data_IF_045618150835
#
_entry.id   IF_045618150835
#
_cell.length_a   1.000
_cell.length_b   1.000
_cell.length_c   1.000
_cell.angle_alpha   90.00
_cell.angle_beta   90.00
_cell.angle_gamma   90.00
#
_symmetry.space_group_name_H-M   'P 1'
#
loop_
_entity.id
_entity.type
_entity.pdbx_description
1 polymer ?
#
# COMPACT_ATOMS: atom_id res chain seq x y z
N UNK A 1 18.94 -26.89 21.58
CA UNK A 1 17.45 -27.80 21.28
C UNK A 1 16.52 -27.55 20.38
N UNK A 2 16.28 -28.17 19.15
CA UNK A 2 15.38 -28.11 18.10
C UNK A 2 14.11 -26.89 18.23
N UNK A 3 14.74 -26.06 17.70
CA UNK A 3 13.16 -25.37 17.15
C UNK A 3 12.03 -25.85 16.95
N UNK A 4 10.66 -25.63 17.98
CA UNK A 4 9.59 -26.12 17.92
C UNK A 4 8.43 -25.75 17.26
N UNK A 5 8.90 -24.48 16.31
CA UNK A 5 8.47 -23.96 14.92
C UNK A 5 9.32 -23.85 14.18
N UNK A 6 9.11 -23.76 12.56
CA UNK A 6 10.18 -23.26 11.62
C UNK A 6 10.81 -22.41 11.95
N UNK A 7 11.71 -21.65 11.45
CA UNK A 7 12.26 -20.15 11.31
C UNK A 7 11.42 -19.72 9.78
N UNK A 8 11.23 -20.70 8.92
CA UNK A 8 10.51 -20.41 7.48
C UNK A 8 9.11 -21.39 7.94
N UNK A 9 8.07 -20.89 7.89
CA UNK A 9 6.43 -21.19 6.99
C UNK A 9 6.14 -21.11 6.07
N UNK A 10 6.34 -22.52 4.92
CA UNK A 10 5.96 -22.19 4.20
C UNK A 10 4.03 -23.13 3.56
N UNK A 11 3.83 -22.51 3.01
CA UNK A 11 2.47 -23.28 2.46
C UNK A 11 2.74 -23.70 1.18
N UNK A 12 2.15 -24.66 0.61
CA UNK A 12 2.15 -25.49 -0.72
C UNK A 12 1.21 -24.72 -1.45
N UNK A 13 1.29 -24.94 -3.02
CA UNK A 13 0.79 -24.18 -3.57
C UNK A 13 -0.86 -24.36 -3.62
N UNK A 14 -1.16 -25.75 -3.32
CA UNK A 14 -2.54 -25.86 -3.31
C UNK A 14 -3.10 -25.52 -1.94
N UNK A 15 -2.53 -24.67 -0.47
CA UNK A 15 -2.90 -23.54 0.10
C UNK A 15 -2.90 -22.78 -0.11
N UNK A 16 -2.28 -22.29 -1.47
CA UNK A 16 -2.91 -20.95 -1.78
C UNK A 16 -4.34 -20.26 -1.63
N UNK A 17 -5.04 -19.27 -0.70
CA UNK A 17 -6.03 -18.68 -1.29
C UNK A 17 -6.85 -19.09 -2.61
N UNK A 18 -7.91 -19.57 -2.35
CA UNK A 18 -8.62 -19.68 -4.17
C UNK A 18 -9.64 -18.51 -3.98
N UNK A 19 -9.95 -17.18 -2.79
CA UNK A 19 -10.51 -16.53 -2.88
C UNK A 19 -10.30 -15.25 -2.23
N UNK A 20 -9.94 -14.32 -2.35
CA UNK A 20 -9.94 -12.83 -1.90
C UNK A 20 -11.22 -12.89 -0.74
N UNK A 21 -10.76 -11.89 0.21
CA UNK A 21 -11.31 -12.16 1.46
C UNK A 21 -12.14 -10.28 1.56
N UNK A 22 -13.27 -9.72 1.08
CA UNK A 22 -13.67 -8.37 1.69
C UNK A 22 -14.42 -8.59 2.87
N UNK A 23 -13.19 -7.74 3.74
CA UNK A 23 -13.54 -7.35 5.21
C UNK A 23 -14.67 -6.29 5.19
N UNK A 24 -15.59 -5.69 4.01
CA UNK A 24 -16.21 -5.09 3.91
C UNK A 24 -17.85 -5.77 4.30
N UNK A 25 -17.88 -7.15 4.10
CA UNK A 25 -19.05 -7.84 4.00
C UNK A 25 -19.33 -8.27 5.59
N UNK A 26 -18.15 -8.11 6.28
CA UNK A 26 -18.56 -8.80 7.74
C UNK A 26 -18.45 -7.27 8.86
N UNK A 27 -18.86 -6.11 8.36
CA UNK A 27 -18.32 -4.86 9.08
C UNK A 27 -19.63 -4.25 9.26
N UNK A 28 -20.51 -3.78 10.72
CA UNK A 28 -21.46 -3.42 10.94
C UNK A 28 -21.95 -2.50 9.64
N UNK A 29 -21.06 -1.38 10.32
CA UNK A 29 -21.30 -0.06 9.34
C UNK A 29 -20.28 -0.54 8.77
N UNK A 30 -21.02 -0.28 7.17
CA UNK A 30 -19.86 0.04 5.98
C UNK A 30 -18.93 1.53 6.08
N UNK A 31 -18.10 1.19 5.12
CA UNK A 31 -17.58 2.81 4.81
C UNK A 31 -18.40 3.78 4.39
N UNK A 32 -18.62 5.06 4.16
CA UNK A 32 -19.31 5.79 3.88
C UNK A 32 -19.27 5.83 2.22
N UNK A 33 -20.38 5.59 1.23
CA UNK A 33 -20.21 5.30 -0.18
C UNK A 33 -19.34 6.53 -0.98
N UNK A 34 -18.72 6.18 -2.23
CA UNK A 34 -17.92 7.06 -2.66
C UNK A 34 -19.01 7.79 -3.51
N UNK A 35 -18.56 9.19 -3.78
CA UNK A 35 -19.29 9.82 -4.17
C UNK A 35 -18.75 10.79 -5.30
N UNK A 36 -20.00 10.95 -6.69
CA UNK A 36 -19.21 11.14 -7.68
C UNK A 36 -19.14 13.05 -7.52
N UNK A 37 -17.70 13.24 -7.98
CA UNK A 37 -17.64 14.74 -7.82
C UNK A 37 -18.52 15.88 -8.10
N UNK A 38 -19.46 15.44 -9.12
CA UNK A 38 -20.04 16.72 -9.96
C UNK A 38 -21.72 16.90 -9.21
N UNK A 39 -21.98 15.35 -8.95
CA UNK A 39 -23.44 15.46 -8.09
C UNK A 39 -23.71 15.39 -6.55
N UNK A 40 -22.60 14.82 -5.98
CA UNK A 40 -22.25 14.80 -4.39
C UNK A 40 -23.50 13.62 -4.39
N UNK A 41 -23.54 12.72 -5.44
CA UNK A 41 -24.46 10.99 -4.95
C UNK A 41 -23.23 10.11 -4.68
N UNK A 42 -23.95 9.42 -4.46
CA UNK A 42 -22.91 7.85 -4.83
C UNK A 42 -22.73 7.54 -6.09
N UNK A 43 -21.41 7.13 -6.29
CA UNK A 43 -21.31 6.54 -7.93
C UNK A 43 -21.59 5.46 -8.36
N UNK A 44 -21.88 5.66 -9.65
CA UNK A 44 -22.56 3.95 -10.06
C UNK A 44 -21.55 3.35 -10.97
N UNK A 45 -21.71 2.21 -11.63
CA UNK A 45 -20.53 1.78 -11.61
C UNK A 45 -20.31 1.89 -13.46
N UNK A 46 -21.28 3.00 -14.47
CA UNK A 46 -21.31 3.60 -15.46
C UNK A 46 -20.26 4.89 -15.15
N UNK A 47 -20.49 5.28 -13.81
CA UNK A 47 -19.56 6.33 -13.71
C UNK A 47 -18.37 6.07 -13.70
N UNK A 48 -17.70 5.19 -12.89
CA UNK A 48 -16.36 4.52 -12.64
C UNK A 48 -15.74 3.39 -14.01
N UNK A 49 -17.13 2.90 -15.01
CA UNK A 49 -16.36 2.41 -16.41
C UNK A 49 -15.57 2.91 -17.38
N UNK A 50 -15.24 4.50 -17.40
CA UNK A 50 -14.76 5.11 -18.04
C UNK A 50 -13.21 4.94 -18.11
N UNK A 51 -13.21 5.36 -16.47
CA UNK A 51 -11.79 5.10 -15.56
C UNK A 51 -10.91 3.56 -15.60
N UNK A 52 -11.64 2.52 -14.99
CA UNK A 52 -11.17 1.22 -14.28
C UNK A 52 -11.69 0.54 -15.48
N UNK A 53 -11.33 -0.90 -15.60
CA UNK A 53 -11.91 -1.97 -16.01
C UNK A 53 -13.32 -2.43 -15.22
N UNK A 54 -14.24 -3.15 -15.63
CA UNK A 54 -15.28 -3.79 -15.58
C UNK A 54 -15.44 -4.44 -13.72
N UNK A 55 -14.32 -5.54 -14.17
CA UNK A 55 -14.47 -6.19 -12.93
C UNK A 55 -13.87 -5.47 -12.04
N UNK A 56 -13.06 -4.35 -12.17
CA UNK A 56 -12.12 -3.68 -10.72
C UNK A 56 -13.63 -2.82 -10.36
N UNK A 57 -14.46 -2.25 -11.10
CA UNK A 57 -15.54 -1.66 -10.72
C UNK A 57 -16.57 -2.55 -9.95
N UNK A 58 -17.23 -3.22 -10.57
CA UNK A 58 -17.25 -4.42 -10.04
C UNK A 58 -16.96 -4.76 -8.02
N UNK A 59 -15.77 -5.29 -8.04
CA UNK A 59 -15.05 -5.15 -6.90
C UNK A 59 -15.14 -4.03 -6.13
N UNK A 60 -14.87 -2.81 -6.51
CA UNK A 60 -14.64 -1.87 -5.59
C UNK A 60 -16.21 -1.46 -5.31
N UNK A 61 -16.92 -1.65 -5.83
CA UNK A 61 -18.70 -1.10 -5.52
C UNK A 61 -19.05 -2.82 -4.77
N UNK A 62 -18.55 -3.78 -4.75
CA UNK A 62 -19.09 -5.02 -4.09
C UNK A 62 -18.60 -4.83 -2.50
N UNK A 63 -20.41 -4.63 -1.51
CA UNK A 63 -20.16 -4.48 -0.27
C UNK A 63 -20.08 -5.63 0.51
N UNK A 64 -21.07 -6.64 0.02
CA UNK A 64 -21.79 -7.96 0.48
C UNK A 64 -21.08 -9.25 -0.16
N UNK A 65 -20.23 -9.33 -0.46
CA UNK A 65 -19.60 -10.83 -1.62
C UNK A 65 -18.51 -10.73 -0.26
N UNK A 66 -18.70 -11.68 0.52
CA UNK A 66 -17.82 -12.12 1.53
C UNK A 66 -16.51 -12.67 0.98
N UNK A 67 -16.36 -13.51 0.28
CA UNK A 67 -15.49 -14.01 -0.32
C UNK A 67 -15.59 -13.98 -1.93
N UNK A 68 -14.68 -13.52 -2.88
CA UNK A 68 -14.59 -13.38 -3.90
C UNK A 68 -13.88 -14.22 -4.57
N UNK A 69 -13.80 -15.37 -5.38
CA UNK A 69 -13.08 -16.05 -5.89
C UNK A 69 -11.85 -15.67 -6.87
N UNK A 70 -10.72 -16.03 -7.18
CA UNK A 70 -9.66 -16.01 -7.52
C UNK A 70 -9.87 -16.99 -8.67
N UNK A 71 -9.99 -16.12 -10.24
CA UNK A 71 -9.80 -16.76 -11.57
C UNK A 71 -8.38 -17.72 -11.43
N UNK A 72 -8.01 -18.82 -12.30
CA UNK A 72 -7.90 -19.62 -12.45
C UNK A 72 -6.41 -18.79 -13.39
N UNK A 73 -6.63 -17.72 -14.02
CA UNK A 73 -5.41 -17.32 -14.43
C UNK A 73 -5.02 -16.60 -14.03
N UNK A 74 -5.22 -15.68 -12.67
CA UNK A 74 -4.95 -15.15 -11.66
C UNK A 74 -4.22 -15.96 -10.90
N UNK A 75 -4.88 -17.55 -10.49
CA UNK A 75 -3.64 -18.29 -9.53
C UNK A 75 -2.61 -18.86 -10.77
N UNK A 76 -2.74 -18.93 -11.51
CA UNK A 76 -1.48 -19.01 -12.75
C UNK A 76 0.14 -18.17 -12.42
N UNK A 77 -0.37 -16.85 -12.53
CA UNK A 77 0.30 -15.89 -12.09
C UNK A 77 0.97 -15.57 -11.08
N UNK A 78 0.03 -16.02 -10.09
CA UNK A 78 0.27 -16.28 -8.31
C UNK A 78 1.54 -17.20 -7.78
N UNK A 79 1.42 -18.84 -8.79
CA UNK A 79 2.10 -19.67 -8.65
C UNK A 79 3.77 -19.28 -9.13
N UNK A 80 3.90 -18.14 -10.01
CA UNK A 80 5.43 -17.90 -9.94
C UNK A 80 5.78 -17.02 -8.67
N UNK A 81 5.00 -16.41 -7.77
CA UNK A 81 5.96 -16.06 -6.58
C UNK A 81 5.23 -15.88 -5.24
N UNK A 82 3.75 -16.79 -5.49
CA UNK A 82 3.04 -16.81 -4.13
C UNK A 82 3.54 -18.59 -3.77
N UNK A 83 3.32 -19.17 -2.74
CA UNK A 83 2.71 -18.26 -1.63
C UNK A 83 4.39 -17.85 -1.03
N UNK A 84 3.51 -16.42 -0.58
CA UNK A 84 5.53 -16.15 -0.10
C UNK A 84 5.21 -16.40 1.55
N UNK A 85 6.47 -16.37 2.45
CA UNK A 85 7.12 -17.19 3.01
C UNK A 85 6.04 -16.17 4.72
N UNK A 86 5.77 -16.89 5.52
CA UNK A 86 5.94 -16.02 6.97
C UNK A 86 6.88 -17.05 7.77
N UNK A 87 7.55 -16.19 8.40
CA UNK A 87 9.29 -15.74 9.08
C UNK A 87 8.78 -16.01 10.46
N UNK A 88 9.66 -16.59 11.44
CA UNK A 88 9.65 -16.54 12.94
C UNK A 88 11.26 -15.87 12.82
N UNK A 89 11.28 -14.32 13.90
CA UNK A 89 12.45 -13.44 13.70
C UNK A 89 13.14 -14.22 14.59
N UNK A 90 13.79 -15.27 14.94
CA UNK A 90 14.65 -15.76 15.93
C UNK A 90 15.99 -14.60 16.19
N UNK A 91 15.90 -14.89 15.41
CA UNK A 91 17.73 -13.54 15.46
C UNK A 91 17.04 -12.24 15.99
N UNK A 92 16.14 -11.64 15.52
CA UNK A 92 16.04 -10.59 16.03
C UNK A 92 15.48 -10.74 17.42
N UNK A 93 14.47 -11.58 18.21
CA UNK A 93 14.05 -11.86 19.44
C UNK A 93 15.75 -12.13 20.38
N UNK A 94 16.49 -13.17 19.49
CA UNK A 94 17.84 -12.69 20.26
C UNK A 94 18.75 -11.95 20.54
N UNK A 95 18.78 -10.95 19.37
CA UNK A 95 19.12 -9.58 19.56
C UNK A 95 18.58 -8.75 20.33
N UNK A 96 17.38 -8.54 20.63
CA UNK A 96 16.55 -7.53 21.46
C UNK A 96 16.50 -8.10 23.11
N UNK A 97 16.84 -9.20 23.09
CA UNK A 97 16.85 -9.65 24.34
C UNK A 97 15.32 -10.42 24.87
N UNK A 98 14.33 -10.32 23.80
CA UNK A 98 13.08 -10.11 24.05
C UNK A 98 12.20 -11.41 24.56
N UNK A 99 10.96 -11.53 25.49
CA UNK A 99 10.64 -13.08 25.39
C UNK A 99 9.55 -12.72 24.24
N UNK A 100 8.44 -11.87 23.43
CA UNK A 100 8.19 -11.67 22.32
C UNK A 100 8.61 -12.80 21.21
N UNK A 101 7.01 -13.28 20.71
CA UNK A 101 7.58 -14.29 19.53
C UNK A 101 7.15 -12.90 18.45
N UNK A 102 7.95 -12.99 17.47
CA UNK A 102 8.18 -12.13 16.43
C UNK A 102 7.94 -12.91 15.39
N UNK A 103 7.12 -12.58 14.33
CA UNK A 103 6.62 -12.93 13.46
C UNK A 103 6.56 -11.94 12.15
N UNK A 104 6.99 -12.19 10.90
CA UNK A 104 6.55 -11.81 9.75
C UNK A 104 6.63 -11.90 8.42
N UNK A 105 5.29 -11.50 7.72
CA UNK A 105 5.35 -11.46 6.38
C UNK A 105 5.49 -11.10 5.29
N UNK A 106 6.59 -12.10 4.46
CA UNK A 106 7.74 -11.60 3.40
C UNK A 106 7.22 -11.64 2.34
N UNK A 107 6.64 -10.04 1.27
CA UNK A 107 6.26 -9.65 0.18
C UNK A 107 7.36 -9.20 -0.84
N UNK A 108 8.32 -8.74 -0.29
CA UNK A 108 9.37 -9.16 -1.17
C UNK A 108 10.21 -9.71 -2.16
N UNK A 109 9.91 -10.92 -1.59
CA UNK A 109 9.93 -12.41 -2.49
C UNK A 109 10.67 -12.49 -4.21
N UNK A 110 9.57 -11.29 -4.56
CA UNK A 110 9.51 -11.52 -5.94
C UNK A 110 10.53 -10.55 -6.85
N UNK A 111 10.18 -10.63 -7.85
CA UNK A 111 11.20 -9.15 -8.99
C UNK A 111 10.64 -8.08 -8.89
N UNK A 112 9.47 -7.64 -8.65
CA UNK A 112 9.32 -6.07 -8.33
C UNK A 112 9.36 -5.89 -7.07
N UNK A 113 9.90 -7.16 -6.00
CA UNK A 113 10.52 -6.50 -5.06
C UNK A 113 9.56 -5.84 -3.93
N UNK A 114 8.44 -6.27 -4.05
CA UNK A 114 6.62 -5.48 -2.85
C UNK A 114 5.93 -6.42 -3.12
N UNK A 115 4.58 -6.45 -2.36
CA UNK A 115 3.27 -6.77 -2.30
C UNK A 115 2.52 -6.46 -3.35
N UNK A 116 2.75 -5.24 -3.81
CA UNK A 116 2.30 -4.66 -5.22
C UNK A 116 1.71 -5.73 -6.00
N UNK A 117 2.50 -6.57 -6.42
CA UNK A 117 2.13 -7.89 -7.33
C UNK A 117 0.91 -8.27 -7.55
N UNK A 118 0.46 -8.35 -5.81
CA UNK A 118 -0.46 -8.73 -5.71
C UNK A 118 -1.81 -8.56 -6.28
N UNK A 119 -1.78 -7.59 -6.43
CA UNK A 119 -2.69 -6.36 -7.35
C UNK A 119 -2.43 -6.47 -8.76
N UNK A 120 -1.23 -5.64 -8.86
CA UNK A 120 -0.43 -5.53 -10.57
C UNK A 120 -1.20 -6.80 -11.32
N UNK A 121 -1.06 -7.92 -10.98
CA UNK A 121 -1.38 -9.39 -11.65
C UNK A 121 -3.12 -9.49 -12.08
N UNK A 122 -4.00 -9.22 -11.17
CA UNK A 122 -5.53 -9.03 -11.14
C UNK A 122 -5.71 -7.94 -11.81
N UNK A 123 -5.32 -7.08 -11.96
CA UNK A 123 -5.80 -5.87 -12.32
C UNK A 123 -5.41 -5.75 -14.66
N UNK A 124 -4.27 -6.45 -14.30
CA UNK A 124 -4.01 -6.84 -15.61
C UNK A 124 -4.52 -7.91 -16.38
N UNK A 125 -4.74 -9.07 -15.71
CA UNK A 125 -5.38 -10.38 -15.98
C UNK A 125 -6.80 -9.76 -16.39
N UNK A 126 -7.71 -8.60 -15.90
CA UNK A 126 -9.43 -8.53 -16.07
C UNK A 126 -9.16 -7.51 -17.15
N UNK A 127 -8.32 -6.49 -17.10
CA UNK A 127 -7.95 -5.52 -18.58
C UNK A 127 -7.58 -6.42 -19.55
N UNK A 128 -7.18 -8.03 -19.76
CA UNK A 128 -6.93 -8.76 -20.65
C UNK A 128 -8.19 -9.03 -21.40
N UNK A 129 -8.84 -9.89 -19.90
CA UNK A 129 -9.95 -10.55 -20.20
C UNK A 129 -11.44 -9.89 -20.96
N UNK A 130 -11.15 -8.39 -20.51
CA UNK A 130 -12.10 -7.06 -20.71
C UNK A 130 -11.64 -6.73 -22.98
N UNK A 131 -10.89 -7.37 -23.05
CA UNK A 131 -10.56 -6.77 -24.31
C UNK A 131 -9.52 -5.92 -24.56
N UNK A 132 -9.06 -4.84 -23.91
CA UNK A 132 -8.06 -3.89 -23.43
C UNK A 132 -7.09 -3.99 -24.33
N UNK A 133 -6.20 -3.08 -24.55
CA UNK A 133 -4.85 -2.83 -25.22
C UNK A 133 -3.46 -2.96 -24.21
N UNK A 134 -3.89 -1.73 -23.68
CA UNK A 134 -3.26 -0.98 -22.65
C UNK A 134 -3.50 -0.05 -21.72
N UNK A 135 -2.59 -0.28 -20.53
CA UNK A 135 -3.12 0.29 -19.62
C UNK A 135 -1.74 2.05 -18.90
N UNK A 136 -2.73 2.44 -18.39
CA UNK A 136 -2.05 3.58 -17.75
C UNK A 136 -2.42 3.74 -15.93
N UNK A 137 -0.29 4.16 -15.31
CA UNK A 137 -0.69 4.12 -14.19
C UNK A 137 0.13 5.42 -13.60
N UNK A 138 0.21 5.69 -12.74
CA UNK A 138 1.48 6.40 -11.62
C UNK A 138 2.25 5.20 -11.01
N UNK A 139 3.24 6.41 -10.76
CA UNK A 139 4.33 5.34 -9.40
C UNK A 139 4.34 6.72 -8.63
N UNK A 140 4.77 6.41 -7.00
CA UNK A 140 5.70 7.80 -6.72
C UNK A 140 6.92 7.11 -6.74
N UNK A 141 7.73 5.84 -5.76
CA UNK A 141 8.82 5.70 -6.02
C UNK A 141 9.47 4.17 -6.69
N UNK A 142 8.15 4.13 -7.91
CA UNK A 142 8.50 2.90 -8.62
C UNK A 142 8.12 1.30 -7.95
N UNK A 143 7.94 1.37 -7.56
CA UNK A 143 7.62 -0.03 -6.90
C UNK A 143 5.82 0.03 -7.38
N UNK A 144 5.02 -0.08 -7.47
CA UNK A 144 4.11 -0.32 -8.46
C UNK A 144 3.55 -0.06 -9.72
N UNK A 145 4.72 0.75 -10.16
CA UNK A 145 5.35 0.64 -11.42
C UNK A 145 5.81 -0.42 -11.92
N UNK A 146 7.09 -1.13 -11.41
CA UNK A 146 7.10 -2.66 -11.33
C UNK A 146 6.61 -2.99 -11.58
N UNK A 147 5.94 -2.84 -10.56
CA UNK A 147 4.67 -4.72 -10.55
C UNK A 147 3.70 -4.74 -11.74
N UNK A 148 3.13 -3.40 -12.18
CA UNK A 148 2.63 -3.64 -12.72
C UNK A 148 3.14 -3.51 -14.24
N UNK A 149 4.46 -3.20 -14.90
CA UNK A 149 5.46 -4.04 -16.03
C UNK A 149 5.41 -4.86 -16.51
N UNK A 150 5.74 -6.11 -14.88
CA UNK A 150 5.75 -7.26 -14.85
C UNK A 150 3.95 -7.91 -15.00
N UNK A 151 3.24 -7.90 -14.72
CA UNK A 151 1.61 -8.37 -14.86
C UNK A 151 1.32 -7.91 -16.18
N UNK A 152 1.81 -6.75 -16.93
CA UNK A 152 1.92 -6.49 -17.98
C UNK A 152 2.09 -7.05 -19.39
N UNK A 153 3.23 -7.12 -19.09
CA UNK A 153 4.57 -8.17 -19.45
C UNK A 153 4.19 -9.77 -20.07
N UNK A 154 3.38 -10.15 -18.48
CA UNK A 154 2.94 -11.40 -18.66
C UNK A 154 1.77 -11.80 -19.11
N UNK A 155 0.64 -10.62 -19.63
CA UNK A 155 -0.75 -10.32 -20.26
C UNK A 155 -0.37 -9.95 -21.09
N UNK A 156 0.89 -9.51 -21.87
CA UNK A 156 0.92 -8.63 -23.28
C UNK A 156 0.03 -7.93 -23.22
N UNK A 157 -0.20 -6.89 -22.60
CA UNK A 157 -0.70 -5.80 -22.55
C UNK A 157 0.75 -3.89 -22.48
N UNK A 158 0.45 -3.10 -23.24
CA UNK A 158 1.44 -1.94 -23.24
C UNK A 158 0.99 -1.56 -22.18
N UNK A 159 1.98 -0.82 -21.28
CA UNK A 159 1.75 -0.24 -20.01
C UNK A 159 2.72 1.35 -20.42
N UNK A 160 2.23 2.26 -20.10
CA UNK A 160 2.43 3.77 -19.82
C UNK A 160 2.56 4.31 -18.22
N UNK A 161 3.78 4.52 -18.08
CA UNK A 161 3.68 4.79 -15.57
C UNK A 161 4.68 6.04 -15.79
N UNK A 162 3.46 6.85 -15.47
CA UNK A 162 3.63 8.47 -14.78
C UNK A 162 4.21 8.12 -13.84
N UNK A 163 5.52 8.79 -13.54
CA UNK A 163 6.52 8.73 -12.11
C UNK A 163 6.92 10.14 -11.65
N UNK A 164 6.62 9.84 -10.51
CA UNK A 164 6.98 11.66 -9.78
C UNK A 164 8.36 11.55 -10.16
N UNK A 165 8.71 12.88 -10.71
CA UNK A 165 9.61 13.27 -11.55
C UNK A 165 11.37 13.50 -10.81
N UNK A 166 11.39 13.95 -9.41
CA UNK A 166 11.91 13.68 -8.16
C UNK A 166 12.30 12.34 -7.70
N UNK A 167 11.48 11.20 -7.80
CA UNK A 167 11.59 9.82 -7.26
C UNK A 167 11.96 9.17 -8.80
N UNK A 168 11.81 9.65 -10.18
CA UNK A 168 12.47 9.03 -11.05
C UNK A 168 14.06 9.17 -11.46
N UNK A 169 14.57 10.29 -10.56
CA UNK A 169 16.20 11.00 -10.61
C UNK A 169 16.73 10.02 -9.26
N UNK A 170 16.24 9.92 -8.66
CA UNK A 170 16.57 9.56 -7.20
C UNK A 170 16.55 8.01 -7.61
N UNK A 171 15.77 7.71 -8.21
CA UNK A 171 16.07 5.66 -8.28
C UNK A 171 15.75 4.99 -10.39
N UNK A 172 17.31 5.12 -10.74
CA UNK A 172 17.01 4.99 -12.06
C UNK A 172 16.93 3.80 -11.75
N UNK A 173 17.38 2.76 -11.54
CA UNK A 173 17.11 1.61 -11.69
C UNK A 173 15.55 0.92 -11.29
N UNK A 174 14.64 1.39 -10.59
CA UNK A 174 13.27 1.17 -10.78
C UNK A 174 13.12 1.74 -12.26
N UNK A 175 13.25 2.92 -13.28
CA UNK A 175 12.79 2.97 -14.41
C UNK A 175 13.67 2.12 -15.41
N UNK A 176 14.69 1.68 -14.92
CA UNK A 176 15.27 0.90 -16.21
C UNK A 176 14.42 -0.22 -15.91
N UNK A 177 14.21 -1.22 -15.10
CA UNK A 177 13.51 -2.37 -14.36
C UNK A 177 12.32 -2.03 -15.23
N UNK A 178 11.63 -1.27 -15.47
CA UNK A 178 10.23 -1.21 -15.83
C UNK A 178 10.28 -0.84 -17.37
N UNK A 179 10.86 -0.35 -17.77
CA UNK A 179 11.48 -0.61 -19.44
C UNK A 179 11.95 -1.74 -20.11
N UNK A 180 12.68 -2.47 -18.79
CA UNK A 180 12.89 -3.86 -19.24
C UNK A 180 11.81 -4.83 -19.65
N UNK A 181 10.63 -4.53 -19.04
CA UNK A 181 9.80 -5.51 -19.41
C UNK A 181 8.62 -4.68 -20.17
N UNK A 182 9.30 -3.66 -20.62
CA UNK A 182 8.63 -3.17 -22.13
C UNK A 182 7.37 -1.74 -21.69
N UNK A 183 7.67 -1.01 -20.40
CA UNK A 183 7.29 -0.15 -20.17
C UNK A 183 6.94 1.00 -20.63
N UNK A 184 6.85 2.37 -20.66
CA UNK A 184 6.86 3.47 -20.97
C UNK A 184 6.63 4.05 -19.99
N UNK A 185 8.20 4.64 -19.51
CA UNK A 185 7.98 5.47 -18.58
C UNK A 185 8.28 7.08 -18.85
N UNK A 186 7.35 7.83 -18.24
CA UNK A 186 7.17 9.47 -18.34
C UNK A 186 7.41 10.03 -16.82
N UNK A 187 8.04 10.81 -16.86
CA UNK A 187 8.25 12.10 -15.27
C UNK A 187 7.38 12.57 -15.47
N UNK A 188 6.81 12.82 -14.00
CA UNK A 188 5.61 13.50 -13.91
C UNK A 188 5.97 14.55 -13.11
N UNK A 189 5.67 16.11 -12.82
CA UNK A 189 4.12 16.20 -14.04
C UNK A 189 5.54 16.29 -15.64
N UNK A 190 4.64 16.16 -16.57
CA UNK A 190 4.98 15.96 -18.06
C UNK A 190 4.32 17.21 -18.67
N UNK A 191 4.88 17.18 -20.30
CA UNK A 191 4.38 17.70 -21.72
C UNK A 191 3.41 16.68 -22.39
N UNK A 192 3.26 15.99 -21.95
CA UNK A 192 2.42 15.21 -22.62
C UNK A 192 1.03 15.07 -22.35
N UNK A 193 0.26 15.48 -21.29
CA UNK A 193 -1.02 15.59 -20.78
C UNK A 193 -1.12 17.31 -20.30
N UNK A 194 -2.21 17.12 -20.44
CA UNK A 194 -2.80 18.80 -19.90
C UNK A 194 -2.68 19.29 -18.95
N UNK A 195 -3.03 18.13 -17.89
CA UNK A 195 -2.80 18.69 -16.38
C UNK A 195 -1.34 18.55 -15.91
N UNK A 196 -0.30 18.03 -16.86
CA UNK A 196 1.28 18.18 -16.34
C UNK A 196 1.51 19.24 -17.01
N UNK A 197 1.26 19.74 -18.16
CA UNK A 197 1.30 20.96 -18.42
C UNK A 197 0.90 22.10 -18.05
N UNK A 198 -0.27 22.05 -16.89
CA UNK A 198 -1.10 23.28 -16.51
C UNK A 198 -0.12 23.69 -15.11
N UNK A 199 0.12 22.26 -14.38
CA UNK A 199 1.42 22.32 -13.08
C UNK A 199 2.73 22.93 -13.85
N UNK A 200 3.12 22.68 -14.95
CA UNK A 200 4.61 22.95 -15.29
C UNK A 200 4.56 24.09 -15.30
N UNK A 201 3.33 25.10 -16.13
CA UNK A 201 3.34 26.63 -16.40
C UNK A 201 3.21 27.35 -14.65
N UNK A 202 2.52 26.43 -14.13
CA UNK A 202 2.62 27.14 -12.38
C UNK A 202 3.94 27.05 -11.84
N UNK A 203 4.47 26.19 -12.30
CA UNK A 203 5.75 25.90 -11.39
C UNK A 203 6.89 25.24 -12.20
N UNK A 204 7.42 25.79 -13.00
CA UNK A 204 8.50 24.96 -13.99
C UNK A 204 9.35 23.92 -13.07
N UNK A 205 9.66 23.77 -12.43
CA UNK A 205 10.59 23.70 -11.40
C UNK A 205 9.79 22.49 -10.78
N UNK A 206 8.44 21.91 -10.98
CA UNK A 206 8.08 20.91 -10.08
C UNK A 206 8.40 19.76 -9.59
N UNK A 207 8.94 19.53 -8.29
CA UNK A 207 9.03 17.62 -8.96
C UNK A 207 8.45 16.65 -8.53
N UNK A 208 6.70 17.48 -8.69
CA UNK A 208 5.63 16.15 -8.90
C UNK A 208 5.66 15.76 -7.61
N UNK A 209 4.03 15.12 -7.99
CA UNK A 209 3.73 14.35 -6.30
C UNK A 209 2.24 13.38 -6.92
N UNK A 210 2.15 12.38 -6.40
CA UNK A 210 1.47 11.22 -6.67
C UNK A 210 0.28 11.78 -7.11
N UNK A 211 -0.42 12.39 -6.85
CA UNK A 211 -1.58 12.91 -6.90
C UNK A 211 -1.47 13.87 -8.49
N UNK A 212 -0.45 14.33 -8.33
CA UNK A 212 0.10 14.59 -9.67
C UNK A 212 0.06 14.05 -10.96
N UNK A 213 0.62 12.88 -10.96
CA UNK A 213 1.01 11.78 -11.24
C UNK A 213 -0.17 10.54 -12.16
N UNK A 214 -1.27 10.85 -11.03
CA UNK A 214 -2.39 10.41 -10.79
C UNK A 214 -3.42 10.99 -12.27
N UNK A 215 -3.48 12.45 -11.96
CA UNK A 215 -4.64 13.31 -12.95
C UNK A 215 -3.39 13.20 -14.05
N UNK A 216 -2.53 12.73 -14.79
CA UNK A 216 -1.49 12.38 -15.83
C UNK A 216 -2.26 11.76 -16.33
N UNK A 217 -1.97 9.95 -15.53
CA UNK A 217 -2.38 8.74 -15.97
C UNK A 217 -3.48 8.85 -16.92
N UNK A 218 -4.68 9.40 -15.53
CA UNK A 218 -6.28 9.19 -16.23
C UNK A 218 -6.19 9.93 -17.20
N UNK A 219 -5.77 10.91 -17.37
CA UNK A 219 -5.97 11.68 -18.49
C UNK A 219 -5.64 10.90 -19.88
N UNK A 220 -4.15 10.28 -19.40
CA UNK A 220 -3.76 9.44 -20.99
C UNK A 220 -4.50 8.13 -21.15
N UNK A 221 -5.18 7.95 -20.08
CA UNK A 221 -5.76 7.01 -20.15
C UNK A 221 -7.06 6.64 -20.85
N UNK A 222 -7.81 7.69 -20.75
CA UNK A 222 -8.99 8.67 -21.03
C UNK A 222 -9.13 9.02 -22.49
N UNK A 223 -7.56 9.35 -23.37
CA UNK A 223 -7.48 9.51 -24.29
C UNK A 223 -7.06 8.75 -25.12
N UNK A 224 -6.82 7.34 -24.77
CA UNK A 224 -6.41 6.14 -25.76
C UNK A 224 -7.21 4.90 -25.84
N UNK A 225 -7.28 4.47 -27.23
CA UNK A 225 -8.56 3.76 -27.24
C UNK A 225 -8.46 2.53 -26.78
N UNK A 226 -8.88 1.52 -26.10
CA UNK A 226 -8.76 0.32 -25.34
C UNK A 226 -7.51 0.34 -24.31
N UNK A 227 -7.83 1.52 -23.63
CA UNK A 227 -6.87 1.71 -22.78
C UNK A 227 -7.70 1.80 -21.03
N UNK A 228 -7.58 1.46 -19.69
CA UNK A 228 -7.80 1.93 -18.66
C UNK A 228 -7.07 2.25 -18.12
N UNK A 229 -7.02 2.93 -16.41
CA UNK A 229 -6.46 3.64 -15.83
C UNK A 229 -6.53 2.15 -14.76
N UNK A 230 -4.68 1.76 -14.09
CA UNK A 230 -4.93 0.88 -12.72
C UNK A 230 -3.93 1.71 -11.79
N UNK A 231 -4.47 1.63 -10.48
CA UNK A 231 -3.83 2.03 -9.26
C UNK A 231 -3.14 1.17 -8.61
N UNK A 232 -2.47 1.34 -7.34
CA UNK A 232 -1.27 0.37 -6.58
C UNK A 232 -1.96 0.34 -5.05
N UNK A 233 -2.91 1.44 -4.79
CA UNK A 233 -3.13 1.49 -3.26
C UNK A 233 -4.95 2.04 -3.22
N UNK A 234 -5.13 2.43 -1.80
CA UNK A 234 -6.41 3.29 -1.91
C UNK A 234 -7.34 2.65 -1.98
N UNK A 235 -7.81 2.34 -3.42
CA UNK A 235 -9.35 1.81 -3.73
C UNK A 235 -9.65 0.18 -2.80
N UNK A 236 -10.93 -0.12 -2.57
CA UNK A 236 -11.32 -1.40 -2.03
C UNK A 236 -11.05 -2.50 -3.22
N UNK A 237 -11.09 -2.62 -3.90
CA UNK A 237 -10.63 -3.97 -4.54
C UNK A 237 -8.73 -4.17 -4.69
N UNK A 238 -8.08 -2.74 -4.83
CA UNK A 238 -6.74 -3.38 -4.92
C UNK A 238 -6.95 -3.76 -3.33
N UNK A 239 -7.24 -3.10 -1.79
CA UNK A 239 -7.15 -4.23 -0.98
C UNK A 239 -8.21 -5.44 -1.13
N UNK A 240 -9.00 -5.54 -1.61
CA UNK A 240 -9.16 -6.62 -1.57
C UNK A 240 -8.51 -7.74 -2.04
N UNK A 241 -7.48 -7.28 -3.52
CA UNK A 241 -6.63 -8.67 -4.16
C UNK A 241 -5.31 -8.55 -2.48
N UNK A 242 -4.86 -7.89 -2.11
CA UNK A 242 -3.79 -7.62 -0.97
C UNK A 242 -4.55 -8.70 0.13
N UNK A 243 -5.76 -9.36 -0.07
CA UNK A 243 -5.88 -10.35 1.07
C UNK A 243 -5.09 -11.34 1.07
N UNK A 244 -4.79 -11.96 0.52
CA UNK A 244 -3.81 -12.96 0.30
C UNK A 244 -2.64 -13.41 1.05
N UNK A 245 -2.30 -11.53 1.61
CA UNK A 245 -0.70 -11.42 2.60
C UNK A 245 -1.49 -12.15 3.98
N UNK A 246 -2.92 -11.58 4.44
CA UNK A 246 -3.39 -12.18 5.65
C UNK A 246 -3.41 -13.19 5.54
N UNK A 247 -4.17 -14.14 4.54
CA UNK A 247 -5.05 -15.26 4.01
C UNK A 247 -3.90 -15.88 4.67
N UNK A 248 -2.86 -16.02 3.70
CA UNK A 248 -1.76 -16.89 4.03
C UNK A 248 -1.22 -16.70 4.99
N UNK A 249 -0.80 -15.60 6.08
CA UNK A 249 -0.78 -15.43 7.00
C UNK A 249 -1.08 -16.06 8.04
N UNK A 250 -2.31 -15.90 8.17
CA UNK A 250 -3.04 -16.96 8.96
C UNK A 250 -2.70 -18.21 8.61
N UNK A 251 -3.20 -19.03 7.35
CA UNK A 251 -2.92 -20.21 7.38
C UNK A 251 -1.48 -20.87 7.68
N UNK A 252 -1.05 -20.27 7.72
CA UNK A 252 1.03 -20.46 8.16
C UNK A 252 0.54 -20.50 10.04
N UNK A 253 0.19 -19.86 10.37
CA UNK A 253 0.54 -19.65 11.81
C UNK A 253 -0.93 -20.53 12.58
N UNK A 254 -1.88 -20.53 11.41
CA UNK A 254 -3.03 -21.43 12.22
C UNK A 254 -2.39 -23.43 12.46
N UNK A 255 -1.33 -23.53 11.27
CA UNK A 255 -0.64 -25.29 11.30
C UNK A 255 0.40 -25.03 12.59
N UNK A 256 0.28 -24.20 13.07
CA UNK A 256 1.26 -23.87 14.25
C UNK A 256 0.46 -23.28 15.64
N UNK A 257 -0.65 -23.30 15.79
CA UNK A 257 -1.50 -23.08 16.64
C UNK A 257 -1.26 -21.85 17.31
N UNK A 258 -0.50 -20.44 16.53
CA UNK A 258 -0.29 -19.83 16.93
C UNK A 258 -1.72 -18.14 16.44
N UNK A 259 -1.56 -17.56 17.32
CA UNK A 259 -2.72 -16.61 17.48
C UNK A 259 -1.66 -15.35 17.81
N UNK A 260 -1.93 -14.08 16.93
CA UNK A 260 -1.13 -12.73 16.95
C UNK A 260 -1.67 -12.15 18.55
N UNK A 261 -1.18 -11.40 19.10
CA UNK A 261 -2.17 -10.56 19.69
C UNK A 261 -1.65 -9.57 19.36
N UNK A 262 -0.54 -8.84 18.50
CA UNK A 262 -0.64 -7.28 18.36
C UNK A 262 0.25 -7.99 16.62
N UNK A 263 -0.84 -7.01 15.49
CA UNK A 263 -0.54 -7.29 14.13
C UNK A 263 -0.37 -5.73 13.90
N UNK A 264 0.93 -5.86 12.85
CA UNK A 264 1.49 -4.11 12.38
C UNK A 264 1.80 -4.40 10.83
N UNK A 265 1.41 -3.30 10.04
CA UNK A 265 1.63 -3.13 9.08
C UNK A 265 2.05 -0.99 8.89
N UNK A 266 2.83 -1.06 7.65
CA UNK A 266 3.27 -0.17 7.16
C UNK A 266 2.07 0.74 6.62
N UNK A 267 1.76 1.99 6.48
CA UNK A 267 0.35 2.34 6.02
C UNK A 267 0.52 3.93 4.76
N UNK A 268 0.45 3.76 3.82
CA UNK A 268 0.38 4.72 2.64
C UNK A 268 -0.68 5.09 2.43
N UNK A 269 -1.58 3.93 1.19
CA UNK A 269 -3.06 4.52 0.74
C UNK A 269 -3.37 3.00 1.71
N UNK A 270 -2.71 2.53 2.61
CA UNK A 270 -3.39 1.34 3.31
C UNK A 270 -3.55 0.27 2.77
N UNK A 271 -3.06 -0.19 1.35
CA UNK A 271 -3.96 -1.62 0.59
C UNK A 271 -2.57 -2.68 1.19
N UNK A 272 -1.54 -2.55 1.84
CA UNK A 272 -0.83 -3.43 2.54
C UNK A 272 -1.51 -4.00 3.91
N UNK A 273 -1.53 -2.67 4.64
CA UNK A 273 -1.95 -2.93 6.11
C UNK A 273 -2.94 -3.74 5.82
N UNK A 274 -3.87 -3.27 5.10
CA UNK A 274 -5.21 -3.82 4.86
C UNK A 274 -5.59 -5.10 4.55
N UNK A 275 -4.64 -5.45 3.54
CA UNK A 275 -4.80 -6.82 3.22
C UNK A 275 -4.03 -7.70 4.15
N UNK A 276 -3.08 -7.29 4.94
CA UNK A 276 -2.20 -8.01 5.93
C UNK A 276 -3.53 -8.86 7.03
N UNK A 277 -4.30 -7.46 7.57
CA UNK A 277 -5.23 -7.62 8.85
C UNK A 277 -6.49 -8.07 8.28
N UNK A 278 -7.03 -7.80 6.96
CA UNK A 278 -8.50 -8.23 6.60
C UNK A 278 -8.56 -9.30 7.34
N UNK A 279 -8.23 -11.12 7.66
CA UNK A 279 -8.94 -12.07 7.95
C UNK A 279 -8.62 -12.07 9.16
N UNK A 280 -8.09 -11.31 9.85
CA UNK A 280 -7.81 -11.49 11.73
C UNK A 280 -8.78 -10.26 12.00
N UNK A 281 -8.63 -9.23 11.28
CA UNK A 281 -10.01 -8.46 11.49
C UNK A 281 -11.48 -8.75 11.44
N UNK A 282 -11.72 -9.14 10.63
CA UNK A 282 -12.95 -10.46 10.51
C UNK A 282 -13.27 -11.13 11.83
N UNK A 283 -12.06 -11.81 12.23
CA UNK A 283 -12.55 -12.73 13.69
C UNK A 283 -12.83 -11.52 14.84
N UNK A 284 -11.72 -10.72 14.76
CA UNK A 284 -11.76 -9.45 15.90
C UNK A 284 -13.19 -9.18 15.76
N UNK A 285 -13.77 -8.67 14.67
CA UNK A 285 -15.16 -8.19 14.93
C UNK A 285 -16.28 -9.20 14.55
N UNK A 286 -16.15 -10.25 15.07
CA UNK A 286 -16.67 -11.70 15.14
C UNK A 286 -16.49 -11.91 16.64
N UNK A 287 -15.64 -11.47 17.17
CA UNK A 287 -15.39 -11.78 18.67
C UNK A 287 -14.66 -12.82 19.11
N UNK A 288 -13.80 -13.62 17.78
CA UNK A 288 -12.88 -14.58 18.23
C UNK A 288 -11.68 -14.79 18.50
N UNK A 289 -11.06 -13.04 18.22
CA UNK A 289 -9.45 -12.69 18.06
C UNK A 289 -9.78 -11.41 18.95
N UNK A 290 -8.68 -11.25 20.10
CA UNK A 290 -8.72 -10.21 21.30
C UNK A 290 -7.40 -10.00 20.49
N UNK A 291 -7.20 -9.09 19.07
CA UNK A 291 -6.13 -8.38 19.16
C UNK A 291 -5.65 -7.29 18.35
N UNK A 292 -4.67 -6.66 19.27
CA UNK A 292 -4.57 -5.06 18.26
C UNK A 292 -4.01 -5.01 17.52
N UNK A 293 -4.48 -3.99 16.86
CA UNK A 293 -4.00 -3.98 15.04
C UNK A 293 -3.25 -2.57 14.74
N UNK A 294 -2.12 -2.10 14.12
CA UNK A 294 -1.64 -0.94 14.44
C UNK A 294 -0.63 -0.45 12.98
N UNK A 295 -1.50 0.75 12.84
CA UNK A 295 -0.81 1.25 11.37
C UNK A 295 0.38 2.28 11.63
N UNK A 296 1.18 1.84 11.09
CA UNK A 296 2.47 2.81 10.84
C UNK A 296 2.61 4.02 9.68
N UNK A 297 2.91 4.81 9.54
CA UNK A 297 2.99 5.62 8.96
C UNK A 297 3.99 6.49 9.19
N UNK A 298 4.72 7.33 8.01
CA UNK A 298 5.53 8.15 8.35
C UNK A 298 5.30 9.55 9.16
N UNK A 299 5.80 10.20 9.73
CA UNK A 299 6.31 11.05 10.10
C UNK A 299 5.71 12.88 9.39
N UNK A 300 6.59 12.33 7.73
CA UNK A 300 6.69 13.40 7.23
C UNK A 300 5.03 13.21 6.44
N UNK A 301 4.11 12.12 6.71
CA UNK A 301 2.87 12.52 5.71
C UNK A 301 1.89 12.09 6.87
N UNK A 302 1.05 12.40 8.08
CA UNK A 302 0.98 11.77 8.63
C UNK A 302 -0.76 11.71 8.50
N UNK A 303 -0.59 11.26 7.55
CA UNK A 303 -2.72 10.98 7.27
C UNK A 303 -3.55 10.91 8.54
N UNK A 304 -3.30 9.59 9.07
CA UNK A 304 -4.55 8.99 9.92
C UNK A 304 -3.83 9.91 11.51
N UNK A 305 -2.41 10.48 12.15
CA UNK A 305 -2.26 10.68 13.07
C UNK A 305 -2.66 12.35 13.28
N UNK A 306 -2.48 13.05 11.83
CA UNK A 306 -2.77 14.45 11.79
C UNK A 306 -3.74 14.79 10.62
N UNK A 307 -4.20 14.26 9.96
CA UNK A 307 -5.33 14.01 8.84
C UNK A 307 -6.42 14.22 9.79
N UNK A 308 -7.72 15.02 8.50
CA UNK A 308 -9.11 15.02 9.20
C UNK A 308 -9.63 13.69 8.03
N UNK A 309 -11.14 13.75 8.72
CA UNK A 309 -11.95 12.03 8.04
C UNK A 309 -13.16 12.86 7.29
N UNK A 310 -13.07 12.90 6.57
CA UNK A 310 -13.76 13.69 5.42
C UNK A 310 -14.33 13.43 3.92
N UNK A 311 -14.92 13.74 3.28
CA UNK A 311 -14.61 13.49 2.02
C UNK A 311 -13.45 14.11 1.10
N UNK A 312 -12.77 13.61 0.20
CA UNK A 312 -11.69 14.40 -0.68
C UNK A 312 -11.15 13.52 -1.98
N UNK A 313 -10.85 14.45 -2.69
CA UNK A 313 -10.21 13.96 -4.30
C UNK A 313 -9.01 12.89 -4.25
N UNK A 314 -8.63 11.59 -4.41
CA UNK A 314 -7.68 11.05 -4.69
C UNK A 314 -6.45 11.31 -5.43
N UNK A 315 -6.90 12.86 -6.02
CA UNK A 315 -5.66 13.14 -7.44
C UNK A 315 -5.90 14.92 -7.01
N UNK A 316 -4.66 15.67 -7.46
CA UNK A 316 -4.25 16.87 -7.34
C UNK A 316 -5.28 17.59 -8.82
N UNK A 317 -5.85 17.28 -9.27
CA UNK A 317 -6.93 18.15 -10.78
C UNK A 317 -7.98 17.56 -9.84
N UNK A 318 -8.27 17.04 -9.24
CA UNK A 318 -9.66 16.95 -9.00
C UNK A 318 -10.81 16.05 -9.58
N UNK A 319 -10.07 15.26 -10.64
CA UNK A 319 -10.58 14.25 -11.52
C UNK A 319 -11.43 13.06 -10.96
N UNK A 320 -11.06 12.58 -9.73
CA UNK A 320 -11.05 11.24 -9.46
C UNK A 320 -12.50 11.42 -8.25
N UNK A 321 -13.33 10.69 -7.92
CA UNK A 321 -14.55 10.29 -7.40
C UNK A 321 -13.75 11.08 -5.76
N UNK A 322 -14.88 11.11 -4.57
CA UNK A 322 -14.83 11.47 -3.59
C UNK A 322 -14.72 10.22 -3.00
N UNK A 323 -13.70 10.49 -1.67
CA UNK A 323 -13.52 9.00 -1.24
C UNK A 323 -13.50 9.81 0.52
N UNK A 324 -14.40 9.01 1.27
CA UNK A 324 -14.49 9.54 2.83
C UNK A 324 -13.41 9.03 3.46
N UNK A 325 -12.18 9.46 4.10
CA UNK A 325 -11.00 9.27 4.33
C UNK A 325 -10.57 9.95 5.34
N UNK A 326 -9.29 9.54 5.93
CA UNK A 326 -8.33 10.45 6.35
C UNK A 326 -7.33 11.07 5.67
N UNK A 327 -7.66 12.12 5.86
CA UNK A 327 -6.93 12.89 4.49
C UNK A 327 -6.30 13.82 4.56
N UNK A 328 -4.91 14.48 4.82
CA UNK A 328 -3.93 15.75 4.69
C UNK A 328 -4.65 17.30 3.32
N UNK A 329 -5.61 16.71 2.59
CA UNK A 329 -5.89 17.37 1.40
C UNK A 329 -5.09 16.68 0.41
N UNK A 330 -6.23 16.79 -0.85
CA UNK A 330 -5.56 16.62 -2.23
C UNK A 330 -4.45 17.14 -2.93
N UNK A 331 -4.17 18.73 -2.24
CA UNK A 331 -3.20 19.87 -2.54
C UNK A 331 -2.23 19.39 -2.06
N UNK A 332 -2.27 18.34 -0.67
CA UNK A 332 -0.92 18.40 0.22
C UNK A 332 0.50 17.86 -0.73
N UNK A 333 1.50 18.20 -0.62
CA UNK A 333 2.86 18.07 -1.02
C UNK A 333 3.56 17.29 0.15
N UNK A 334 4.04 15.83 0.27
CA UNK A 334 5.08 15.68 1.44
C UNK A 334 6.16 16.27 1.15
N UNK A 335 6.63 16.48 2.22
CA UNK A 335 8.42 16.72 2.38
C UNK A 335 9.12 15.62 1.67
N UNK A 336 10.01 15.77 1.27
CA UNK A 336 10.90 14.57 0.47
C UNK A 336 11.11 13.56 1.57
N UNK A 337 11.05 12.25 1.34
CA UNK A 337 11.29 11.34 2.29
C UNK A 337 11.62 9.70 1.45
N UNK A 338 12.23 9.43 1.95
CA UNK A 338 12.62 7.63 1.19
C UNK A 338 11.77 6.70 0.93
N UNK A 339 11.08 6.73 1.76
CA UNK A 339 9.75 5.75 2.27
C UNK A 339 8.52 6.76 0.65
N UNK A 340 8.95 6.53 -0.32
CA UNK A 340 8.06 7.01 -1.51
C UNK A 340 6.48 6.32 -1.50
N UNK A 341 6.47 5.43 -0.75
CA UNK A 341 5.63 4.72 -1.15
C UNK A 341 4.34 4.56 -0.24
N UNK A 342 4.94 5.45 0.61
CA UNK A 342 4.53 5.92 1.85
C UNK A 342 3.43 7.71 1.66
N UNK A 343 4.14 8.11 1.03
CA UNK A 343 3.51 9.82 0.12
C UNK A 343 2.62 10.28 -0.49
N UNK A 344 1.63 9.81 0.31
CA UNK A 344 0.30 9.65 -0.18
C UNK A 344 -0.64 10.62 0.69
N UNK A 345 -1.48 11.53 0.22
CA UNK A 345 -2.34 12.51 1.14
C UNK A 345 -3.17 12.17 2.10
N UNK A 346 -4.16 10.65 1.24
CA UNK A 346 -5.29 10.29 2.01
C UNK A 346 -5.44 8.47 1.96
N UNK A 347 -6.02 8.08 2.90
CA UNK A 347 -5.86 7.09 3.22
C UNK A 347 -7.48 5.69 2.76
N UNK A 348 -6.92 4.53 2.30
CA UNK A 348 -8.17 4.04 2.26
C UNK A 348 -9.31 4.15 2.84
N UNK A 349 -10.88 4.09 2.39
CA UNK A 349 -12.18 4.16 3.39
C UNK A 349 -12.27 3.07 4.40
N UNK A 350 -12.27 1.96 4.20
CA UNK A 350 -12.14 1.07 5.26
C UNK A 350 -10.86 0.96 5.96
N UNK A 351 -10.02 1.22 6.24
CA UNK A 351 -8.86 1.57 7.21
C UNK A 351 -9.71 2.61 7.95
N UNK A 352 -9.71 3.71 7.25
CA UNK A 352 -9.68 4.90 8.08
C UNK A 352 -11.83 4.72 8.93
N UNK A 353 -12.25 3.90 8.28
CA UNK A 353 -13.58 3.93 9.19
C UNK A 353 -12.92 2.91 10.41
N UNK A 354 -12.25 1.74 10.35
CA UNK A 354 -11.99 1.16 11.43
C UNK A 354 -11.15 1.65 12.23
N UNK A 355 -10.22 3.06 11.44
CA UNK A 355 -9.34 3.93 12.92
C UNK A 355 -10.72 4.56 13.42
N UNK A 356 -11.05 5.25 12.69
CA UNK A 356 -12.34 6.07 13.62
C UNK A 356 -13.32 5.33 14.47
N UNK A 357 -13.33 4.09 14.16
CA UNK A 357 -14.37 2.98 15.10
C UNK A 357 -13.72 2.66 15.96
N UNK A 358 -12.29 2.83 16.38
CA UNK A 358 -11.08 2.31 17.11
C UNK A 358 -10.83 0.86 17.56
N UNK A 359 -11.10 0.08 16.33
CA UNK A 359 -10.57 -0.74 15.76
C UNK A 359 -9.19 -1.16 15.22
N UNK A 360 -8.59 -0.06 15.15
CA UNK A 360 -7.01 0.53 14.28
C UNK A 360 -6.74 1.40 15.15
N UNK A 361 -5.21 1.39 15.29
CA UNK A 361 -4.22 2.32 16.31
C UNK A 361 -3.42 2.91 14.96
N UNK A 362 -2.91 4.05 15.18
CA UNK A 362 -2.41 4.97 14.42
C UNK A 362 -0.98 5.31 15.40
N UNK A 363 0.51 5.11 14.11
CA UNK A 363 0.98 5.83 15.16
C UNK A 363 1.95 6.02 13.83
N UNK A 364 3.14 7.36 14.24
CA UNK A 364 3.69 8.15 12.93
C UNK A 364 5.39 7.62 13.36
N UNK A 365 6.03 7.30 12.33
CA UNK A 365 7.43 7.64 12.88
C UNK A 365 8.13 7.93 11.99
N UNK A 366 9.09 8.90 12.55
CA UNK A 366 10.62 9.69 12.19
C UNK A 366 11.51 8.63 11.20
N UNK A 367 11.82 9.19 10.09
CA UNK A 367 12.84 8.84 8.71
C UNK A 367 14.10 8.06 9.68
N UNK A 368 14.74 8.64 10.51
CA UNK A 368 16.09 8.04 11.13
C UNK A 368 15.78 7.43 12.15
N UNK A 369 14.54 7.57 12.93
CA UNK A 369 14.44 6.20 13.97
C UNK A 369 13.99 4.77 12.91
N UNK A 370 13.22 4.68 11.87
CA UNK A 370 12.69 3.87 10.81
C UNK A 370 13.98 3.21 10.50
N UNK A 371 14.82 4.15 10.04
CA UNK A 371 16.06 3.65 9.46
C UNK A 371 17.17 2.74 10.45
N UNK A 372 16.84 3.50 11.57
CA UNK A 372 18.17 2.64 12.86
C UNK A 372 17.16 0.97 13.14
N UNK A 373 16.28 0.73 13.23
CA UNK A 373 15.34 -0.13 13.19
C UNK A 373 15.38 -1.00 12.13
N UNK A 374 15.57 -0.82 10.59
CA UNK A 374 16.06 -1.06 9.47
C UNK A 374 17.23 -1.98 9.87
N UNK A 375 18.03 -0.94 9.53
CA UNK A 375 19.22 -1.48 10.15
C UNK A 375 19.77 -2.33 11.43
N UNK A 376 18.97 -2.60 12.08
CA UNK A 376 19.10 -3.43 13.36
C UNK A 376 18.73 -4.91 12.56
N UNK A 377 17.45 -5.06 12.57
CA UNK A 377 16.54 -5.76 11.61
C UNK A 377 17.51 -6.54 10.63
N UNK A 378 18.73 -5.64 9.54
CA UNK A 378 19.30 -6.32 8.62
C UNK A 378 20.40 -6.83 8.92
N UNK A 379 20.91 -6.38 10.03
CA UNK A 379 21.89 -7.20 10.77
C UNK A 379 21.63 -8.34 11.69
N UNK A 380 20.46 -8.51 12.32
CA UNK A 380 19.46 -9.55 12.93
C UNK A 380 19.29 -10.62 11.62
N UNK A 381 18.19 -10.56 10.81
CA UNK A 381 17.83 -11.15 9.83
C UNK A 381 18.45 -11.70 8.59
N UNK A 382 19.50 -10.63 8.52
CA UNK A 382 20.00 -10.86 7.02
C UNK A 382 19.01 -10.28 5.49
N UNK A 383 17.89 -9.35 6.01
CA UNK A 383 16.92 -9.37 4.80
C UNK A 383 17.04 -7.69 5.29
N UNK A 384 17.63 -6.86 3.58
CA UNK A 384 17.20 -5.79 3.47
C UNK A 384 15.95 -4.96 3.45
N UNK A 385 15.50 -4.53 4.29
CA UNK A 385 14.00 -4.52 4.05
C UNK A 385 14.05 -2.73 2.98
N UNK A 386 12.65 -2.78 2.22
CA UNK A 386 12.41 -1.23 1.85
C UNK A 386 12.10 -0.26 3.34
N UNK A 387 12.38 1.05 2.95
CA UNK A 387 11.75 2.13 3.95
C UNK A 387 10.58 2.36 4.09
N UNK A 388 9.93 2.02 3.30
CA UNK A 388 8.37 1.50 3.63
C UNK A 388 7.60 0.63 4.80
N UNK A 389 8.33 -0.49 4.55
CA UNK A 389 8.66 -1.84 5.47
C UNK A 389 8.91 -1.41 6.62
N UNK A 390 9.86 -0.97 6.90
CA UNK A 390 10.82 -0.52 8.24
C UNK A 390 9.99 0.77 9.27
N UNK A 391 9.15 0.98 8.69
CA UNK A 391 7.82 1.38 9.63
C UNK A 391 7.30 0.48 10.23
N UNK A 392 6.87 -0.83 9.82
CA UNK A 392 6.37 -1.58 10.49
C UNK A 392 7.41 -2.08 11.27
N UNK A 393 8.68 -2.54 11.07
CA UNK A 393 9.67 -3.04 11.89
C UNK A 393 10.12 -2.32 13.05
N UNK A 394 10.27 -0.75 12.78
CA UNK A 394 10.30 0.06 14.11
C UNK A 394 9.33 -0.12 15.14
N UNK A 395 7.94 -0.41 14.78
CA UNK A 395 6.71 -0.64 15.95
C UNK A 395 6.90 -2.04 16.07
N UNK A 396 7.51 -3.16 15.96
CA UNK A 396 7.58 -3.93 16.04
C UNK A 396 8.60 -4.06 16.90
N UNK A 397 9.43 -3.78 16.80
CA UNK A 397 11.17 -3.73 17.66
C UNK A 397 10.17 -2.92 18.97
N UNK A 398 9.61 -1.80 18.88
CA UNK A 398 9.34 -0.65 20.26
C UNK A 398 8.32 -1.87 20.73
N UNK A 399 7.26 -2.72 20.29
CA UNK A 399 6.26 -3.82 21.35
C UNK A 399 7.24 -4.94 21.69
N UNK A 400 8.40 -5.21 21.40
CA UNK A 400 9.35 -6.69 21.47
C UNK A 400 10.16 -6.23 22.41
N UNK A 401 10.43 -4.29 22.62
CA UNK A 401 11.36 -3.89 23.76
C UNK A 401 10.18 -3.77 25.11
N UNK A 402 9.18 -3.39 24.63
CA UNK A 402 8.27 -3.34 25.37
C UNK A 402 7.94 -4.08 26.50
N UNK A 403 7.89 -5.53 25.60
CA UNK A 403 7.79 -7.14 25.83
C UNK A 403 8.83 -7.34 27.04
N UNK A 404 10.04 -6.99 26.58
CA UNK A 404 11.57 -7.13 27.69
C UNK A 404 11.44 -6.00 28.94
N UNK A 405 10.94 -4.94 29.00
CA UNK A 405 10.79 -4.41 30.01
C UNK A 405 9.33 -5.09 30.67
N UNK A 406 8.34 -4.88 30.36
CA UNK A 406 7.35 -6.05 31.38
C UNK A 406 7.25 -6.94 31.77
N UNK A 407 7.94 -8.04 31.36
CA UNK A 407 8.55 -9.15 31.06
C UNK A 407 6.83 -10.23 30.68
N UNK A 408 6.24 -9.48 29.92
CA UNK A 408 4.93 -9.69 28.84
C UNK A 408 5.65 -10.46 27.90
N UNK A 409 4.53 -11.98 27.76
CA UNK A 409 5.05 -12.36 26.36
C UNK A 409 4.06 -12.33 25.91
N UNK A 410 3.90 -11.67 24.32
CA UNK A 410 3.52 -11.38 22.96
C UNK A 410 3.73 -12.28 21.70
N UNK A 411 2.62 -12.49 21.01
CA UNK A 411 3.11 -12.83 19.95
C UNK A 411 3.09 -11.34 18.86
N UNK A 412 3.67 -11.19 17.80
CA UNK A 412 4.03 -9.91 17.15
C UNK A 412 4.08 -10.64 15.74
N UNK A 413 2.83 -9.93 14.92
CA UNK A 413 2.72 -10.16 13.53
C UNK A 413 3.21 -9.17 12.45
N UNK A 414 3.87 -9.01 11.65
CA UNK A 414 4.12 -7.73 11.21
C UNK A 414 4.23 -8.19 9.24
N UNK A 415 3.65 -6.89 8.85
CA UNK A 415 4.15 -7.02 7.18
C UNK A 415 5.58 -6.20 7.19
N UNK A 416 6.02 -7.21 6.10
CA UNK A 416 7.63 -7.09 5.46
C UNK A 416 7.06 -6.95 4.04
N UNK A 417 6.64 -5.68 4.14
CA UNK A 417 5.93 -5.45 2.49
C UNK A 417 6.59 -5.39 1.17
N UNK A 418 7.81 -5.55 1.29
CA UNK A 418 9.46 -5.20 0.17
C UNK A 418 10.60 -5.13 0.77
N UNK A 419 11.17 -4.97 -0.18
CA UNK A 419 13.08 -5.31 -0.46
C UNK A 419 13.53 -3.98 -0.30
N UNK A 420 14.42 -3.75 0.09
CA UNK A 420 14.97 -2.39 -0.20
C UNK A 420 16.44 -2.31 -1.53
N UNK A 421 16.62 -3.11 -1.82
CA UNK A 421 17.72 -3.38 -3.06
C UNK A 421 17.74 -2.39 -3.99
N UNK A 422 16.85 -1.66 -4.47
CA UNK A 422 16.80 -0.44 -5.17
C UNK A 422 16.36 1.01 -4.22
N UNK A 423 16.50 0.62 -2.90
CA UNK A 423 16.67 2.47 -2.22
C UNK A 423 17.94 2.28 -1.32
N UNK A 424 19.36 1.74 -2.25
CA UNK A 424 20.54 1.60 -1.68
C UNK A 424 21.31 3.38 -1.46
N UNK A 425 20.72 4.10 -2.32
CA UNK A 425 21.31 5.75 -2.02
C UNK A 425 20.35 6.31 -0.27
N UNK A 426 19.39 5.45 -0.16
CA UNK A 426 18.72 5.85 1.45
C UNK A 426 19.20 5.32 2.55
N UNK A 427 19.76 4.32 2.44
CA UNK A 427 20.98 3.43 3.05
C UNK A 427 22.02 4.42 3.16
N UNK A 428 22.86 4.71 2.07
CA UNK A 428 23.81 5.50 1.83
C UNK A 428 23.59 6.85 2.44
N UNK A 429 22.17 7.86 2.34
CA UNK A 429 22.13 8.85 3.16
C UNK A 429 21.98 7.93 4.89
N UNK A 430 21.17 7.36 5.00
CA UNK A 430 21.59 6.96 6.69
C UNK A 430 22.85 7.12 7.01
N UNK A 431 24.15 6.07 6.33
CA UNK A 431 24.88 5.77 7.21
C UNK A 431 25.97 6.66 6.97
N UNK A 432 25.93 7.82 6.43
CA UNK A 432 26.88 8.80 6.26
C UNK A 432 26.16 10.14 6.77
N UNK A 433 24.88 10.08 7.63
CA UNK A 433 24.81 10.92 9.08
C UNK A 433 23.87 12.19 8.03
N UNK A 434 23.47 12.08 6.65
CA UNK A 434 22.53 13.29 6.12
C UNK A 434 21.34 12.86 5.90
N UNK A 435 20.66 12.24 6.28
CA UNK A 435 19.22 12.09 6.51
C UNK A 435 18.36 13.20 7.69
N UNK A 436 17.30 13.50 6.79
CA UNK A 436 16.79 14.47 7.72
C UNK A 436 15.40 13.72 8.16
N UNK A 437 14.84 13.99 9.31
CA UNK A 437 13.60 14.06 9.80
C UNK A 437 12.47 15.23 9.36
N UNK A 438 12.29 15.09 7.88
CA UNK A 438 11.81 16.56 7.29
C UNK A 438 9.99 15.71 7.48
N UNK A 439 9.45 16.89 8.62
CA UNK A 439 8.02 16.59 9.52
C UNK A 439 7.43 18.03 9.26
N UNK A 440 6.44 17.90 8.73
CA UNK A 440 5.47 19.23 7.92
C UNK A 440 4.80 20.25 9.10
N UNK A 441 5.37 21.18 9.40
CA UNK A 441 4.41 21.92 10.30
C UNK A 441 3.20 22.23 9.88
N UNK A 442 2.37 22.77 11.02
CA UNK A 442 1.31 22.99 10.95
C UNK A 442 0.47 23.93 9.82
N UNK A 443 1.22 24.68 9.59
CA UNK A 443 1.05 25.75 8.70
C UNK A 443 0.93 24.42 6.99
N UNK A 444 2.18 23.99 7.21
CA UNK A 444 1.85 23.38 5.81
C UNK A 444 0.80 21.85 5.98
N UNK A 445 0.18 21.99 6.70
CA UNK A 445 -1.07 20.52 6.96
C UNK A 445 -2.03 21.81 6.55
N UNK A 446 -2.09 23.05 7.37
CA UNK A 446 -3.28 23.67 6.56
C UNK A 446 -3.71 24.39 5.58
N UNK A 447 -2.09 24.26 5.00
CA UNK A 447 -2.22 24.66 3.47
C UNK A 447 -2.87 23.33 2.64
N UNK A 448 -2.52 22.12 3.02
CA UNK A 448 -3.10 20.60 2.61
C UNK A 448 -4.63 20.91 2.72
N UNK A 449 -5.08 21.50 3.69
CA UNK A 449 -6.37 20.77 4.42
C UNK A 449 -7.19 22.42 3.95
N UNK A 450 -6.77 23.32 3.74
CA UNK A 450 -7.48 24.39 2.50
C UNK A 450 -7.88 24.16 0.93
N UNK A 451 -7.27 22.78 0.92
CA UNK A 451 -7.78 22.19 -0.81
C UNK A 451 -8.96 20.78 -0.65
N UNK A 452 -9.29 20.78 0.56
CA UNK A 452 -10.22 19.74 1.49
C UNK A 452 -11.42 20.40 0.24
N UNK A 453 -12.19 19.96 -0.80
CA UNK A 453 -13.47 20.46 -0.81
C UNK A 453 -14.54 20.67 0.43
N UNK A 454 -15.18 22.58 -0.06
CA UNK A 454 -16.32 22.58 0.64
C UNK A 454 -17.73 22.25 0.10
N UNK A 455 -17.77 20.90 0.71
CA UNK A 455 -19.10 20.34 0.32
C UNK A 455 -20.54 19.78 1.46
N UNK A 456 -21.25 20.01 1.56
CA UNK A 456 -22.21 19.55 2.79
C UNK A 456 -21.73 18.32 3.46
N UNK A 457 -21.22 17.49 2.80
CA UNK A 457 -21.15 16.16 3.89
C UNK A 457 -19.65 16.27 4.38
N UNK A 458 -18.81 17.73 3.84
CA UNK A 458 -17.56 17.75 5.09
C UNK A 458 -18.18 18.89 6.11
N UNK A 459 -19.42 19.19 6.31
CA UNK A 459 -19.71 20.29 7.20
C UNK A 459 -20.44 19.46 8.41
#
# INVERSE_FOLDING_TARGET
>A
MARKIPTRIYLSEDEMPKSWYNLRADMAEKPDPILHPGTLKPVTAEDLAPVFCKEAVRQELDEDSRFVPIPEGILDFYRAFRPSPLIRAYYLEKALETPAEIYYKFEGTNTSGSHKLNSAGPQAFYAKEEGLRSLATETGAGQWGSAMAMACAFYGLDLTVFMVKVSSEQKPYRKALMESYGAKVIPSPSNATEAGRKILAADAGAGGSLGCAISEAIESALKTEKCRYVLGSVLNHVLLHQTVIGLEAKAALDKHGVKPDVIIGCAGGGSNLGGLIAPFMGEKLAGKLDARFVAVEPASCPTFTRGRYVYDFGDTANITPLLRMHTLGSGFAPPSAHAGGLRYHGMNSVLSKLYRDGHLEARAESQRSVFDAATRFMKAEGILPAPESSHAIKAAIDEALECKRTGEKKVILFGLSGTGYFDMTAYMSYTAGTMDDSIPSDADLEKGFATIPDIPQNR
#
